data_IF_368772403141
#
_entry.id   IF_368772403141
#
_cell.length_a   1.000
_cell.length_b   1.000
_cell.length_c   1.000
_cell.angle_alpha   90.00
_cell.angle_beta   90.00
_cell.angle_gamma   90.00
#
_symmetry.space_group_name_H-M   'P 1'
#
loop_
_entity.id
_entity.type
_entity.pdbx_description
1 polymer ?
#
# COMPACT_ATOMS: atom_id res chain seq x y z
N UNK A 1 1.61 21.99 -4.48
CA UNK A 1 1.78 22.36 -5.81
C UNK A 1 0.87 20.78 -6.28
N UNK A 2 1.39 19.58 -6.34
CA UNK A 2 0.62 18.88 -6.81
C UNK A 2 -1.17 18.37 -6.19
N UNK A 3 -0.71 18.77 -4.71
CA UNK A 3 -2.80 18.75 -4.20
C UNK A 3 -3.32 19.81 -4.49
N UNK A 4 -2.46 21.63 -4.93
CA UNK A 4 -3.11 22.74 -5.24
C UNK A 4 -3.38 22.64 -6.42
N UNK A 5 -2.96 21.57 -7.44
CA UNK A 5 -3.38 21.41 -8.70
C UNK A 5 -4.66 20.15 -8.60
N UNK A 6 -4.57 19.32 -8.09
CA UNK A 6 -5.63 18.40 -7.61
C UNK A 6 -6.77 19.06 -7.54
N UNK A 7 -6.55 19.97 -6.24
CA UNK A 7 -7.77 21.28 -5.74
C UNK A 7 -8.67 21.80 -7.09
N UNK A 8 -7.51 22.60 -7.62
CA UNK A 8 -8.05 22.90 -8.98
C UNK A 8 -9.03 21.88 -9.55
N UNK A 9 -8.22 21.46 -10.31
CA UNK A 9 -8.56 20.16 -10.83
C UNK A 9 -10.34 19.75 -10.51
N UNK A 10 -10.65 19.60 -9.43
CA UNK A 10 -11.86 19.36 -8.57
C UNK A 10 -12.81 20.27 -8.81
N UNK A 11 -11.99 21.47 -8.13
CA UNK A 11 -13.24 22.67 -8.17
C UNK A 11 -13.11 23.19 -9.68
N UNK A 12 -12.67 23.49 -10.35
CA UNK A 12 -13.06 24.02 -11.40
C UNK A 12 -12.84 23.24 -13.13
N UNK A 13 -12.80 22.25 -12.58
CA UNK A 13 -12.59 21.16 -14.19
C UNK A 13 -11.66 21.31 -15.03
N UNK A 14 -11.71 20.44 -15.84
CA UNK A 14 -10.65 20.91 -17.35
C UNK A 14 -11.24 21.52 -18.10
N UNK A 15 -10.13 22.47 -18.86
CA UNK A 15 -10.36 23.79 -19.31
C UNK A 15 -11.34 22.94 -20.74
N UNK A 16 -12.59 23.76 -20.83
CA UNK A 16 -13.13 23.07 -22.13
C UNK A 16 -12.81 23.09 -23.29
N UNK A 17 -12.00 24.21 -23.53
CA UNK A 17 -11.22 24.53 -24.48
C UNK A 17 -10.33 22.78 -25.62
N UNK A 18 -9.62 21.88 -24.41
CA UNK A 18 -8.97 20.92 -24.40
C UNK A 18 -10.24 19.76 -24.62
N UNK A 19 -11.86 19.91 -24.23
CA UNK A 19 -12.53 18.63 -24.57
C UNK A 19 -13.58 18.76 -25.83
N UNK A 20 -13.39 17.42 -26.07
CA UNK A 20 -14.48 16.72 -26.80
C UNK A 20 -15.97 17.60 -27.00
N UNK A 21 -16.66 17.81 -27.85
CA UNK A 21 -17.68 18.89 -27.85
C UNK A 21 -18.70 17.14 -27.01
N UNK A 22 -19.31 17.15 -25.95
CA UNK A 22 -19.95 16.59 -25.26
C UNK A 22 -19.32 15.81 -24.09
N UNK A 23 -18.17 16.64 -23.82
CA UNK A 23 -17.71 15.67 -22.99
C UNK A 23 -17.54 16.66 -21.80
N UNK A 24 -17.92 16.19 -19.97
CA UNK A 24 -18.02 16.76 -19.36
C UNK A 24 -16.43 17.30 -18.63
N UNK A 25 -16.86 18.79 -17.86
CA UNK A 25 -15.30 18.91 -17.65
C UNK A 25 -15.11 19.03 -16.21
N UNK A 26 -16.42 17.98 -15.66
CA UNK A 26 -15.89 18.20 -13.60
C UNK A 26 -15.01 16.89 -13.79
N UNK A 27 -14.33 17.07 -12.73
CA UNK A 27 -13.44 15.62 -11.93
C UNK A 27 -14.23 14.92 -10.81
N UNK A 28 -13.96 13.60 -10.14
CA UNK A 28 -14.16 13.53 -9.33
C UNK A 28 -12.71 12.69 -9.04
N UNK A 29 -12.29 12.42 -7.24
CA UNK A 29 -11.15 11.98 -7.29
C UNK A 29 -10.51 10.77 -7.75
N UNK A 30 -11.62 9.40 -8.36
CA UNK A 30 -11.57 9.07 -9.31
C UNK A 30 -10.69 8.98 -10.13
N UNK A 31 -10.83 10.27 -11.24
CA UNK A 31 -10.44 10.35 -12.43
C UNK A 31 -9.28 10.69 -12.13
N UNK A 32 -8.51 11.21 -11.14
CA UNK A 32 -7.49 11.50 -10.40
C UNK A 32 -6.28 10.70 -10.43
N UNK A 33 -5.06 10.32 -10.68
CA UNK A 33 -3.90 9.72 -10.66
C UNK A 33 -2.64 10.80 -10.44
N UNK A 34 -1.84 9.77 -9.44
CA UNK A 34 -0.44 10.61 -9.07
C UNK A 34 0.41 9.26 -9.65
N UNK A 35 1.42 9.45 -10.28
CA UNK A 35 2.50 8.08 -10.81
C UNK A 35 3.76 8.31 -10.20
N UNK A 36 4.65 7.74 -9.46
CA UNK A 36 5.94 7.79 -8.94
C UNK A 36 7.30 6.68 -9.56
N UNK A 37 7.84 7.39 -9.88
CA UNK A 37 9.10 5.44 -9.99
C UNK A 37 9.33 5.12 -9.22
N UNK A 38 9.01 4.88 -7.61
CA UNK A 38 8.90 4.41 -6.67
C UNK A 38 7.47 4.67 -5.57
N UNK A 39 7.36 3.90 -4.74
CA UNK A 39 6.40 4.34 -4.14
C UNK A 39 6.80 5.35 -2.61
N UNK A 40 8.32 5.45 -2.43
CA UNK A 40 8.81 6.57 -1.42
C UNK A 40 8.47 7.72 -2.31
N UNK A 41 8.65 8.02 -3.38
CA UNK A 41 8.06 9.32 -4.05
C UNK A 41 6.50 9.64 -4.00
N UNK A 42 5.74 9.07 -3.24
CA UNK A 42 4.34 9.37 -3.44
C UNK A 42 3.91 9.45 -2.32
N UNK A 43 5.04 9.12 -1.13
CA UNK A 43 4.83 9.85 0.47
C UNK A 43 4.46 11.52 0.84
N UNK A 44 5.23 12.06 0.25
CA UNK A 44 4.88 13.60 0.34
C UNK A 44 3.16 13.97 -0.48
N UNK A 45 3.17 13.28 -1.14
CA UNK A 45 2.30 14.20 -2.09
C UNK A 45 0.72 13.42 -1.44
N UNK A 46 0.74 11.94 -0.62
CA UNK A 46 -0.09 11.66 0.40
C UNK A 46 -0.28 12.13 1.33
N UNK A 47 0.58 12.86 1.90
CA UNK A 47 0.69 12.90 3.03
C UNK A 47 -0.06 14.63 3.06
N UNK A 48 0.39 15.49 2.12
CA UNK A 48 -0.35 16.82 0.99
C UNK A 48 -1.50 16.30 1.03
N UNK A 49 -1.98 15.63 0.26
CA UNK A 49 -3.66 14.99 0.30
C UNK A 49 -4.55 14.68 1.58
N UNK A 50 -3.86 13.92 2.41
CA UNK A 50 -4.80 13.54 3.51
C UNK A 50 -4.85 14.92 4.61
N UNK A 51 -3.68 15.48 4.33
CA UNK A 51 -4.05 17.17 5.58
C UNK A 51 -5.09 17.81 4.70
N UNK A 52 -5.31 17.82 3.26
CA UNK A 52 -6.51 18.44 2.38
C UNK A 52 -8.00 17.65 2.86
N UNK A 53 -8.61 16.69 2.93
CA UNK A 53 -9.35 15.67 3.71
C UNK A 53 -9.56 14.83 2.12
N UNK A 54 -8.58 15.27 0.79
CA UNK A 54 -8.84 14.41 -0.29
C UNK A 54 -8.71 12.82 0.15
N UNK A 55 -9.43 11.77 -0.40
CA UNK A 55 -9.87 10.54 -0.25
C UNK A 55 -8.32 10.13 -1.01
N UNK A 56 -7.42 9.39 -0.57
CA UNK A 56 -6.50 8.92 -1.55
C UNK A 56 -6.57 7.18 -1.21
N UNK A 57 -6.36 6.53 -2.74
CA UNK A 57 -6.27 5.43 -2.76
C UNK A 57 -5.21 5.42 -3.35
N UNK A 58 -4.57 4.31 -2.51
CA UNK A 58 -3.00 3.73 -2.53
C UNK A 58 -3.36 2.31 -3.26
N UNK A 59 -2.60 1.81 -4.72
CA UNK A 59 -2.75 0.35 -4.50
C UNK A 59 -1.66 0.02 -3.71
N UNK A 60 -1.65 -0.34 -2.45
CA UNK A 60 -0.98 -0.86 -1.60
C UNK A 60 0.25 -2.16 -2.13
N UNK A 61 1.47 -1.95 -1.85
CA UNK A 61 2.03 -3.08 -1.78
C UNK A 61 1.84 -3.90 -1.62
N UNK A 62 1.92 -5.47 -1.62
CA UNK A 62 1.44 -6.44 -1.20
C UNK A 62 1.38 -6.92 0.09
N UNK A 63 2.08 -6.20 1.05
CA UNK A 63 2.60 -6.43 2.19
C UNK A 63 1.86 -5.15 3.20
N UNK A 64 0.62 -4.59 2.84
CA UNK A 64 0.12 -3.87 4.16
C UNK A 64 -1.53 -3.95 4.14
N UNK A 65 -2.11 -4.92 4.16
CA UNK A 65 -3.45 -4.75 4.92
C UNK A 65 -3.79 -4.51 5.89
N UNK A 66 -2.97 -4.95 7.06
CA UNK A 66 -2.95 -3.88 8.38
C UNK A 66 -1.85 -3.03 8.18
N UNK A 67 -1.83 -2.01 8.39
CA UNK A 67 -0.53 -0.81 8.92
C UNK A 67 0.03 -1.02 10.63
N UNK A 68 -0.40 -1.11 11.35
CA UNK A 68 0.35 -1.44 12.51
C UNK A 68 1.61 -2.95 12.90
N UNK A 69 2.15 -1.91 13.71
CA UNK A 69 3.16 -3.62 13.96
C UNK A 69 2.16 -4.98 14.46
N UNK A 70 1.22 -4.60 15.33
CA UNK A 70 0.66 -5.54 15.81
C UNK A 70 -0.55 -6.24 15.57
N UNK A 71 -1.00 -5.67 14.04
CA UNK A 71 -2.18 -6.21 13.06
C UNK A 71 -0.93 -6.60 12.38
N UNK A 72 0.39 -6.44 11.63
CA UNK A 72 1.07 -7.33 10.91
C UNK A 72 1.20 -8.53 11.41
N UNK A 73 2.00 -8.59 12.68
CA UNK A 73 2.11 -9.24 13.68
C UNK A 73 0.91 -10.60 13.74
N UNK A 74 -0.23 -9.95 14.05
CA UNK A 74 -1.31 -10.72 14.01
C UNK A 74 -2.01 -11.72 12.54
N UNK A 75 -1.46 -11.02 11.68
CA UNK A 75 -1.58 -11.57 10.58
C UNK A 75 -0.51 -12.48 9.73
N UNK A 76 0.42 -12.38 10.36
CA UNK A 76 1.93 -13.69 10.72
C UNK A 76 1.40 -14.86 11.10
N UNK A 77 0.99 -14.72 12.38
CA UNK A 77 0.47 -15.37 13.23
C UNK A 77 -1.18 -16.40 12.71
N UNK A 78 -1.92 -15.64 11.43
CA UNK A 78 -2.95 -16.10 11.34
C UNK A 78 -2.33 -17.37 10.54
N UNK A 79 -1.43 -16.78 9.30
CA UNK A 79 -0.83 -17.50 8.35
C UNK A 79 0.25 -19.02 8.84
N UNK A 80 0.53 -18.85 9.78
CA UNK A 80 1.58 -19.65 11.01
C UNK A 80 0.57 -21.10 11.80
N UNK A 81 -1.14 -20.14 12.18
CA UNK A 81 -1.73 -20.99 12.79
C UNK A 81 -2.53 -21.77 11.80
N UNK A 82 -2.87 -21.09 10.84
CA UNK A 82 -3.42 -22.05 9.20
C UNK A 82 -2.18 -23.19 8.99
N UNK A 83 -0.95 -22.94 8.90
CA UNK A 83 0.08 -23.52 8.25
C UNK A 83 1.41 -23.16 8.89
N UNK A 84 1.73 -23.82 10.04
CA UNK A 84 2.83 -23.73 10.99
C UNK A 84 4.36 -24.08 10.11
N UNK A 85 4.06 -24.90 8.68
CA UNK A 85 5.36 -25.10 7.88
C UNK A 85 5.79 -23.60 6.71
N UNK A 86 4.88 -22.23 7.35
CA UNK A 86 5.16 -21.84 6.27
C UNK A 86 6.44 -20.65 7.01
N UNK A 87 7.42 -20.82 6.48
CA UNK A 87 8.79 -19.93 6.81
C UNK A 87 8.50 -18.55 6.79
N UNK A 88 8.49 -18.02 5.62
CA UNK A 88 8.21 -16.78 5.37
C UNK A 88 7.09 -16.32 6.34
N UNK A 89 5.98 -16.77 6.61
CA UNK A 89 5.22 -16.07 8.36
C UNK A 89 6.06 -16.23 9.87
N UNK A 90 7.10 -16.91 10.07
CA UNK A 90 7.76 -17.01 10.91
C UNK A 90 8.88 -16.00 10.82
N UNK A 91 9.14 -15.84 9.49
CA UNK A 91 10.20 -14.26 9.18
C UNK A 91 9.71 -13.61 10.05
N UNK A 92 8.38 -13.43 9.21
CA UNK A 92 7.70 -11.80 9.91
C UNK A 92 6.93 -11.83 11.29
N UNK A 93 7.08 -13.38 11.61
CA UNK A 93 7.00 -13.07 12.93
C UNK A 93 7.95 -12.40 13.73
N UNK A 94 8.88 -12.66 13.82
CA UNK A 94 10.17 -12.59 14.19
C UNK A 94 10.87 -11.12 14.10
N UNK A 95 10.22 -10.87 13.03
CA UNK A 95 10.83 -8.87 11.99
C UNK A 95 9.37 -8.35 12.96
N UNK A 96 8.39 -8.70 13.15
CA UNK A 96 7.25 -7.58 14.37
C UNK A 96 7.20 -7.85 15.39
N UNK A 97 8.21 -9.07 16.54
CA UNK A 97 8.44 -9.11 17.69
C UNK A 97 9.61 -8.02 18.05
N UNK A 98 10.82 -8.37 17.15
CA UNK A 98 11.62 -6.96 17.35
C UNK A 98 11.28 -5.76 16.97
N UNK A 99 10.53 -5.57 16.35
CA UNK A 99 9.83 -4.42 16.25
C UNK A 99 9.41 -3.71 17.46
N UNK A 100 8.29 -4.82 18.04
CA UNK A 100 7.36 -4.39 19.00
C UNK A 100 8.40 -4.36 20.45
N UNK A 101 9.19 -5.10 20.95
CA UNK A 101 9.73 -5.67 22.04
C UNK A 101 11.12 -5.19 21.57
N UNK A 102 11.92 -4.69 20.98
CA UNK A 102 13.35 -4.64 20.71
C UNK A 102 14.35 -6.00 21.03
N UNK A 103 15.40 -5.85 21.58
CA UNK A 103 16.28 -7.08 21.56
C UNK A 103 15.93 -7.98 22.83
N UNK A 104 14.67 -7.64 23.58
CA UNK A 104 14.78 -8.20 24.84
C UNK A 104 14.09 -9.81 25.05
N UNK A 105 13.72 -10.26 23.73
CA UNK A 105 13.02 -11.90 23.44
C UNK A 105 14.34 -12.35 22.95
N UNK A 106 15.20 -12.09 22.33
CA UNK A 106 16.24 -12.61 21.74
C UNK A 106 16.05 -13.12 20.12
N UNK A 107 15.85 -14.39 19.62
CA UNK A 107 15.11 -14.21 18.12
C UNK A 107 14.06 -15.95 18.58
N UNK A 108 13.24 -15.96 17.98
CA UNK A 108 12.61 -16.97 17.66
C UNK A 108 12.64 -17.96 16.46
N UNK A 109 13.93 -18.36 15.78
CA UNK A 109 14.13 -18.98 15.51
C UNK A 109 14.86 -20.23 16.05
N UNK A 110 13.35 -21.09 15.49
CA UNK A 110 13.44 -22.48 15.72
C UNK A 110 12.17 -22.94 16.45
N UNK A 111 10.75 -21.94 16.59
CA UNK A 111 9.58 -21.89 17.09
C UNK A 111 9.03 -23.01 16.44
N UNK A 112 7.75 -24.13 16.13
CA UNK A 112 7.92 -24.58 15.71
C UNK A 112 6.36 -24.83 15.93
N UNK A 113 5.83 -23.62 16.48
CA UNK A 113 4.11 -24.05 16.92
C UNK A 113 3.86 -22.84 17.76
N UNK A 114 2.70 -22.30 17.46
CA UNK A 114 2.11 -20.92 18.08
C UNK A 114 2.34 -20.89 20.13
N UNK A 115 2.11 -22.13 20.51
CA UNK A 115 2.43 -22.61 21.90
C UNK A 115 3.52 -22.82 22.32
N UNK A 116 4.20 -23.15 21.64
CA UNK A 116 6.01 -22.79 21.82
C UNK A 116 6.62 -21.19 22.22
N UNK A 117 5.65 -20.28 20.88
CA UNK A 117 5.93 -18.61 20.86
C UNK A 117 5.53 -18.29 21.61
N UNK A 118 4.21 -18.33 22.16
CA UNK A 118 3.20 -18.23 23.81
C UNK A 118 4.15 -18.42 25.18
N UNK A 119 4.87 -19.25 25.15
CA UNK A 119 5.93 -19.33 26.27
C UNK A 119 6.74 -18.36 26.39
N UNK A 120 7.62 -18.40 25.06
CA UNK A 120 8.25 -17.70 24.94
C UNK A 120 7.62 -15.96 25.44
N UNK A 121 7.13 -15.11 24.49
CA UNK A 121 6.59 -14.10 25.09
C UNK A 121 5.51 -13.99 26.35
N UNK A 122 5.63 -14.81 26.84
CA UNK A 122 4.69 -14.91 28.02
C UNK A 122 5.03 -13.45 28.92
N UNK A 123 3.84 -12.72 29.86
CA UNK A 123 4.05 -11.66 30.66
C UNK A 123 4.88 -10.27 29.44
N UNK A 124 4.49 -10.25 27.72
CA UNK A 124 5.34 -9.41 27.39
C UNK A 124 4.21 -8.21 26.97
N UNK A 125 3.75 -7.68 26.62
CA UNK A 125 2.60 -6.81 25.71
C UNK A 125 2.20 -7.42 24.21
N UNK A 126 2.66 -8.44 24.20
CA UNK A 126 2.21 -9.14 22.88
C UNK A 126 1.22 -10.38 23.15
N UNK A 127 1.75 -11.02 24.72
CA UNK A 127 1.40 -12.33 25.03
C UNK A 127 -0.47 -12.51 24.77
N UNK A 128 -0.90 -11.39 25.10
CA UNK A 128 -2.11 -11.41 24.59
C UNK A 128 -2.97 -12.22 23.05
N UNK A 129 -2.29 -11.07 22.08
CA UNK A 129 -2.43 -11.85 20.87
C UNK A 129 -2.20 -13.04 20.27
N UNK A 130 -0.70 -12.90 20.92
CA UNK A 130 0.06 -14.51 20.79
C UNK A 130 -0.60 -15.81 21.29
N UNK A 131 -1.26 -15.75 22.62
CA UNK A 131 -2.11 -16.52 23.42
C UNK A 131 -3.59 -17.01 22.10
N UNK A 132 -4.28 -15.60 22.47
CA UNK A 132 -5.42 -16.00 20.99
C UNK A 132 -5.29 -16.81 20.04
N UNK A 133 -4.38 -16.66 19.55
CA UNK A 133 -3.96 -17.34 18.45
C UNK A 133 -3.23 -19.03 18.36
N UNK A 134 -2.59 -19.04 19.54
CA UNK A 134 -2.36 -20.09 19.77
C UNK A 134 -3.21 -21.35 20.02
N UNK A 135 -4.57 -20.23 20.72
CA UNK A 135 -5.50 -21.16 21.22
C UNK A 135 -7.03 -21.34 20.41
N UNK A 136 -6.79 -20.40 19.18
CA UNK A 136 -8.33 -20.54 17.97
C UNK A 136 -7.75 -21.80 17.45
N UNK A 137 -9.48 -22.03 16.59
CA UNK A 137 -9.29 -23.14 15.84
C UNK A 137 -9.58 -22.26 14.35
N UNK A 138 -9.17 -22.99 13.46
CA UNK A 138 -9.37 -22.33 12.10
C UNK A 138 -10.53 -23.10 11.20
N UNK A 139 -11.32 -23.63 11.83
CA UNK A 139 -12.76 -23.89 11.19
C UNK A 139 -13.74 -22.91 11.21
N UNK A 140 -14.85 -23.17 10.79
CA UNK A 140 -15.99 -22.14 10.64
C UNK A 140 -16.47 -21.24 12.19
N UNK A 141 -16.24 -22.51 13.58
CA UNK A 141 -17.42 -21.65 14.60
C UNK A 141 -15.86 -20.94 15.19
N UNK A 142 -14.68 -21.64 15.49
CA UNK A 142 -13.46 -21.02 15.51
C UNK A 142 -12.91 -19.72 14.81
N UNK A 143 -13.26 -19.71 13.71
CA UNK A 143 -12.76 -18.03 13.29
C UNK A 143 -14.18 -17.32 13.23
N UNK A 144 -15.54 -17.27 13.72
CA UNK A 144 -16.57 -16.83 14.70
C UNK A 144 -16.11 -16.52 15.69
N UNK A 145 -15.37 -17.29 16.37
CA UNK A 145 -14.85 -17.13 17.77
C UNK A 145 -13.87 -16.08 18.32
N UNK A 146 -12.84 -16.09 16.81
CA UNK A 146 -11.44 -15.31 16.90
C UNK A 146 -12.09 -13.98 16.15
N UNK A 147 -12.62 -13.92 15.49
CA UNK A 147 -13.24 -12.50 15.16
C UNK A 147 -14.36 -11.88 15.97
N UNK A 148 -14.75 -12.59 17.11
CA UNK A 148 -15.53 -11.42 18.21
C UNK A 148 -14.49 -11.03 18.97
N UNK A 149 -13.48 -11.87 19.58
CA UNK A 149 -12.07 -12.07 20.26
C UNK A 149 -11.60 -10.61 19.90
N UNK A 150 -11.14 -10.47 18.42
CA UNK A 150 -10.68 -9.51 18.10
C UNK A 150 -10.95 -8.10 18.13
N UNK A 151 -12.63 -8.45 18.16
CA UNK A 151 -13.48 -7.25 18.02
C UNK A 151 -13.67 -6.93 19.25
N UNK A 152 -13.73 -7.55 20.43
CA UNK A 152 -13.76 -6.83 22.09
C UNK A 152 -12.57 -6.68 22.54
N UNK A 153 -11.28 -7.24 22.14
CA UNK A 153 -9.96 -7.04 22.73
C UNK A 153 -9.18 -6.12 22.47
N UNK A 154 -8.46 -5.87 23.32
CA UNK A 154 -7.38 -4.63 22.73
C UNK A 154 -5.82 -4.66 22.21
N UNK A 155 -6.46 -5.58 20.90
CA UNK A 155 -5.62 -6.42 19.77
C UNK A 155 -4.97 -5.44 18.68
N UNK A 156 -5.91 -4.89 18.24
CA UNK A 156 -6.32 -3.94 17.41
C UNK A 156 -6.54 -2.08 17.67
N UNK A 157 -5.27 -1.52 17.12
CA UNK A 157 -5.87 0.19 17.19
C UNK A 157 -6.81 0.92 16.21
N UNK A 158 -8.20 1.53 16.42
CA UNK A 158 -8.49 2.27 15.46
C UNK A 158 -8.99 1.56 13.96
N UNK A 159 -8.32 2.17 12.71
CA UNK A 159 -8.48 2.18 11.68
C UNK A 159 -8.51 0.74 11.62
N UNK A 160 -7.12 0.02 11.71
CA UNK A 160 -6.83 -1.60 11.83
C UNK A 160 -8.23 -2.24 12.05
N UNK A 161 -8.99 -2.05 13.44
CA UNK A 161 -9.99 -2.74 13.90
C UNK A 161 -10.82 -2.31 12.41
N UNK A 162 -11.31 -1.56 12.61
CA UNK A 162 -12.49 -1.19 10.95
C UNK A 162 -12.09 -2.00 9.90
N UNK A 163 -11.16 -2.29 9.75
CA UNK A 163 -10.48 -2.90 8.60
C UNK A 163 -10.82 -4.29 8.88
N UNK A 164 -10.37 -5.45 9.81
CA UNK A 164 -10.61 -6.11 10.45
C UNK A 164 -12.31 -6.81 10.29
N UNK A 165 -12.99 -6.07 10.70
CA UNK A 165 -14.68 -6.07 11.00
C UNK A 165 -15.34 -5.78 9.52
N UNK A 166 -14.53 -4.76 8.41
CA UNK A 166 -15.15 -5.26 6.97
C UNK A 166 -14.70 -5.99 6.21
N UNK A 167 -13.27 -6.62 6.53
CA UNK A 167 -13.05 -8.03 5.86
C UNK A 167 -13.48 -9.33 6.27
N UNK A 168 -13.68 -9.41 7.63
CA UNK A 168 -14.82 -10.50 8.29
C UNK A 168 -16.27 -10.33 7.84
N UNK A 169 -16.50 -9.35 7.68
CA UNK A 169 -18.16 -9.17 6.89
C UNK A 169 -18.44 -9.53 5.58
N UNK A 170 -17.15 -9.33 5.16
CA UNK A 170 -16.67 -9.48 3.67
C UNK A 170 -17.00 -10.87 3.24
N UNK A 171 -15.84 -11.34 4.13
CA UNK A 171 -15.83 -13.09 3.68
C UNK A 171 -17.01 -13.63 4.16
N UNK A 172 -17.41 -13.48 5.43
CA UNK A 172 -18.78 -14.02 5.78
C UNK A 172 -20.02 -13.83 4.64
N UNK A 173 -20.23 -12.86 4.00
CA UNK A 173 -20.97 -12.71 2.94
C UNK A 173 -20.51 -13.42 1.80
N UNK A 174 -19.33 -13.63 1.09
CA UNK A 174 -18.82 -14.30 0.21
C UNK A 174 -18.60 -15.89 0.37
N UNK A 175 -18.95 -16.59 1.70
CA UNK A 175 -18.82 -18.26 2.07
C UNK A 175 -19.67 -18.28 3.30
N UNK A 176 -20.58 -19.15 2.13
CA UNK A 176 -21.61 -20.11 3.66
C UNK A 176 -20.38 -20.39 4.56
N UNK A 177 -21.08 -20.71 5.83
CA UNK A 177 -20.65 -20.98 6.90
C UNK A 177 -20.16 -22.24 7.17
N UNK A 178 -20.44 -23.49 6.69
CA UNK A 178 -19.99 -24.67 6.49
C UNK A 178 -18.31 -24.65 5.32
N UNK A 179 -18.26 -23.56 5.01
CA UNK A 179 -17.25 -24.01 3.84
C UNK A 179 -16.01 -22.53 4.71
N UNK A 180 -16.30 -22.29 5.56
CA UNK A 180 -15.35 -21.29 6.36
C UNK A 180 -14.19 -21.74 7.31
N UNK A 181 -13.50 -21.38 6.63
CA UNK A 181 -11.39 -22.03 6.77
C UNK A 181 -10.57 -20.79 7.05
N UNK A 182 -9.65 -21.37 7.95
CA UNK A 182 -8.14 -20.38 7.98
C UNK A 182 -8.02 -20.22 6.42
N UNK A 183 -7.63 -21.37 5.31
CA UNK A 183 -7.29 -20.96 4.30
C UNK A 183 -7.83 -20.29 3.90
N UNK A 184 -9.47 -20.84 3.63
CA UNK A 184 -10.52 -19.57 3.09
C UNK A 184 -10.55 -18.18 3.43
N UNK A 185 -10.42 -17.61 4.48
CA UNK A 185 -9.67 -17.16 4.93
C UNK A 185 -8.97 -16.22 3.97
N UNK A 186 -7.25 -16.99 4.70
CA UNK A 186 -6.39 -16.32 3.63
C UNK A 186 -6.59 -15.88 2.66
N UNK A 187 -7.34 -16.80 1.59
CA UNK A 187 -7.21 -16.79 0.39
C UNK A 187 -8.09 -15.63 0.14
N UNK A 188 -9.04 -15.35 1.03
CA UNK A 188 -10.33 -14.01 0.59
C UNK A 188 -9.16 -12.97 0.82
N UNK A 189 -8.32 -12.73 2.17
CA UNK A 189 -7.45 -11.56 1.93
C UNK A 189 -6.79 -11.30 1.15
N UNK A 190 -6.17 -12.38 0.83
CA UNK A 190 -5.20 -12.01 -0.47
C UNK A 190 -5.64 -11.46 -1.89
N UNK A 191 -7.26 -12.06 -1.86
CA UNK A 191 -8.04 -11.15 -3.18
C UNK A 191 -8.61 -9.50 -2.95
N UNK A 192 -9.11 -9.47 -1.86
CA UNK A 192 -8.82 -8.19 -1.43
C UNK A 192 -7.87 -7.31 -0.83
N UNK A 193 -6.84 -7.54 -1.25
CA UNK A 193 -5.75 -7.22 -1.56
C UNK A 193 -5.48 -6.56 -2.16
N UNK A 194 -5.94 -7.47 -3.52
CA UNK A 194 -5.89 -7.26 -4.99
C UNK A 194 -6.87 -5.83 -5.38
N UNK A 195 -7.85 -5.99 -4.86
CA UNK A 195 -9.15 -5.28 -4.92
C UNK A 195 -9.65 -3.91 -4.45
N UNK A 196 -8.13 -3.66 -3.55
CA UNK A 196 -8.25 -2.28 -2.74
C UNK A 196 -7.74 -1.13 -4.05
N UNK A 197 -7.70 -1.09 -5.37
CA UNK A 197 -8.25 -0.46 -6.49
C UNK A 197 -9.51 0.30 -6.87
N UNK A 198 -11.05 -0.90 -6.09
CA UNK A 198 -12.07 0.23 -5.73
C UNK A 198 -12.56 1.24 -4.65
N UNK A 199 -11.11 2.05 -3.50
CA UNK A 199 -11.41 2.33 -2.71
C UNK A 199 -11.41 4.44 -3.51
N UNK A 200 -12.84 5.12 -2.90
CA UNK A 200 -12.75 6.24 -3.67
C UNK A 200 -11.62 6.91 -3.44
N UNK A 201 -11.50 7.91 -3.95
CA UNK A 201 -10.08 9.10 -3.94
C UNK A 201 -8.81 9.21 -5.00
N UNK A 202 -8.15 9.86 -4.99
CA UNK A 202 -6.90 9.83 -5.75
C UNK A 202 -6.18 8.46 -5.87
N UNK A 203 -5.83 7.98 -7.05
CA UNK A 203 -4.86 7.40 -7.23
C UNK A 203 -3.78 7.28 -7.53
N UNK A 204 -2.97 6.49 -5.93
CA UNK A 204 -1.39 6.73 -6.02
C UNK A 204 -0.78 5.46 -6.26
N UNK A 205 -0.24 5.69 -7.69
CA UNK A 205 0.02 4.36 -8.26
C UNK A 205 1.82 4.77 -8.05
N UNK A 206 2.69 3.75 -8.15
CA UNK A 206 3.91 3.36 -8.99
C UNK A 206 3.94 3.10 -10.37
N UNK A 207 4.66 3.53 -11.46
CA UNK A 207 5.08 3.34 -12.40
C UNK A 207 4.72 2.16 -13.23
N UNK A 208 4.69 1.01 -12.74
CA UNK A 208 4.54 -0.29 -12.82
C UNK A 208 3.19 -0.65 -12.71
N UNK A 209 2.78 -0.26 -11.73
CA UNK A 209 1.56 -0.71 -11.36
C UNK A 209 0.35 0.35 -11.99
N UNK A 210 0.70 1.63 -13.11
CA UNK A 210 -0.08 2.02 -13.71
C UNK A 210 -0.48 1.76 -14.86
N UNK A 211 0.43 0.65 -15.26
CA UNK A 211 0.36 0.12 -16.63
C UNK A 211 -1.07 -0.54 -16.85
N UNK A 212 -1.80 0.14 -17.33
CA UNK A 212 -2.64 -0.68 -18.94
C UNK A 212 -4.03 0.66 -17.50
N UNK A 213 -4.32 1.04 -16.95
CA UNK A 213 -5.43 2.31 -16.24
C UNK A 213 -5.11 3.34 -17.38
N UNK A 214 -5.93 3.95 -17.15
CA UNK A 214 -6.50 5.32 -17.77
C UNK A 214 -6.86 6.53 -16.93
N UNK A 215 -6.44 7.77 -16.52
CA UNK A 215 -7.13 8.28 -16.05
C UNK A 215 -7.57 9.50 -16.70
N UNK A 216 -8.46 10.88 -16.18
CA UNK A 216 -8.78 12.06 -17.00
C UNK A 216 -7.51 12.68 -16.95
N UNK A 217 -6.87 13.21 -15.30
CA UNK A 217 -5.66 13.93 -15.32
C UNK A 217 -4.48 13.09 -14.41
N UNK A 218 -3.34 13.24 -14.87
CA UNK A 218 -2.29 12.45 -14.05
C UNK A 218 -1.23 13.47 -14.20
N UNK A 219 -1.05 13.63 -12.70
CA UNK A 219 0.49 14.17 -12.12
C UNK A 219 1.79 12.98 -11.91
N UNK A 220 2.73 12.94 -12.70
CA UNK A 220 3.85 12.36 -12.50
C UNK A 220 4.85 13.28 -11.83
N UNK A 221 5.17 12.58 -10.90
CA UNK A 221 6.14 13.27 -9.63
C UNK A 221 7.63 12.75 -9.32
N UNK A 222 8.43 13.16 -9.02
CA UNK A 222 9.71 12.72 -8.85
C UNK A 222 10.73 12.65 -10.02
N UNK A 223 10.31 13.74 -10.96
CA UNK A 223 11.00 13.32 -12.51
C UNK A 223 12.47 14.62 -12.33
N UNK A 224 13.35 13.38 -11.56
CA UNK A 224 14.79 13.99 -10.86
C UNK A 224 15.57 12.99 -11.63
N UNK A 225 17.02 13.49 -11.91
CA UNK A 225 17.71 12.57 -12.23
C UNK A 225 18.33 11.55 -10.88
N UNK A 226 18.86 10.20 -11.28
CA UNK A 226 18.85 9.41 -10.60
C UNK A 226 17.90 8.59 -9.22
N UNK A 227 16.91 9.47 -9.65
CA UNK A 227 14.79 9.06 -9.01
C UNK A 227 13.96 8.54 -10.40
N UNK A 228 14.34 9.03 -10.98
CA UNK A 228 13.25 8.85 -12.76
C UNK A 228 14.52 9.21 -14.25
N UNK A 229 14.94 8.95 -14.42
CA UNK A 229 15.19 7.57 -14.37
C UNK A 229 16.01 6.77 -13.48
N UNK A 230 16.11 6.07 -12.83
CA UNK A 230 16.58 5.20 -11.46
C UNK A 230 18.13 5.00 -12.04
N UNK A 231 19.07 5.87 -10.83
CA UNK A 231 20.54 5.45 -10.78
C UNK A 231 20.78 4.85 -11.19
N UNK A 232 20.55 3.59 -11.30
CA UNK A 232 21.19 2.33 -11.84
C UNK A 232 21.28 2.03 -13.16
N UNK A 233 19.72 2.54 -13.91
CA UNK A 233 19.82 2.45 -15.19
C UNK A 233 20.72 3.48 -15.95
N UNK A 234 21.48 4.51 -15.35
CA UNK A 234 22.07 5.44 -16.15
C UNK A 234 23.47 5.04 -16.77
N UNK A 235 24.14 3.16 -16.01
CA UNK A 235 25.44 3.41 -16.98
C UNK A 235 25.03 2.07 -18.10
N UNK A 236 23.79 2.08 -18.01
CA UNK A 236 23.04 0.72 -18.97
C UNK A 236 22.14 1.44 -20.12
N UNK A 237 22.51 1.42 -21.03
CA UNK A 237 21.90 1.71 -22.52
C UNK A 237 20.41 0.70 -22.41
N UNK A 238 20.45 -0.68 -21.94
CA UNK A 238 19.29 -1.10 -22.45
C UNK A 238 18.19 -0.33 -20.91
N UNK A 239 19.25 -0.76 -19.83
CA UNK A 239 18.05 -0.53 -18.50
C UNK A 239 17.34 1.21 -18.76
N UNK A 240 18.29 1.87 -19.32
CA UNK A 240 17.72 3.51 -19.08
C UNK A 240 16.52 3.08 -21.23
N UNK A 241 16.76 2.79 -21.44
CA UNK A 241 15.52 2.57 -22.83
C UNK A 241 14.26 1.77 -21.60
N UNK A 242 14.81 1.09 -21.34
CA UNK A 242 13.41 0.58 -20.55
C UNK A 242 12.92 1.30 -19.12
N UNK A 243 13.73 2.70 -18.40
CA UNK A 243 13.20 3.62 -17.81
C UNK A 243 12.46 4.23 -18.56
N UNK A 244 12.81 4.88 -19.80
CA UNK A 244 12.22 5.58 -20.78
C UNK A 244 10.69 5.02 -21.05
N UNK A 245 10.48 4.02 -21.46
CA UNK A 245 9.66 3.30 -21.75
C UNK A 245 8.62 3.38 -20.60
N UNK A 246 8.87 2.98 -19.36
CA UNK A 246 8.55 3.19 -17.95
C UNK A 246 7.70 4.91 -18.12
N UNK A 247 8.41 5.58 -18.28
CA UNK A 247 8.47 7.09 -18.49
C UNK A 247 6.95 7.02 -19.35
N UNK A 248 7.37 6.78 -20.67
CA UNK A 248 5.86 6.40 -21.76
C UNK A 248 5.05 6.29 -21.31
N UNK A 249 4.59 5.22 -20.63
CA UNK A 249 3.86 4.58 -20.12
C UNK A 249 2.89 5.54 -19.05
N UNK A 250 4.28 5.94 -18.05
CA UNK A 250 3.25 7.15 -17.16
C UNK A 250 2.40 8.58 -17.62
N UNK A 251 3.30 9.01 -18.64
CA UNK A 251 2.78 9.70 -19.76
C UNK A 251 1.24 9.46 -20.05
N UNK A 252 1.64 8.07 -20.92
CA UNK A 252 0.45 7.98 -21.54
C UNK A 252 -1.00 7.65 -20.66
N UNK A 253 -0.30 7.39 -19.54
CA UNK A 253 -2.09 7.18 -18.81
C UNK A 253 -3.17 8.44 -19.09
N UNK A 254 -2.47 9.76 -18.86
CA UNK A 254 -3.50 10.80 -19.00
C UNK A 254 -3.87 10.92 -20.45
N UNK A 255 -5.41 11.23 -19.89
CA UNK A 255 -6.38 11.35 -21.17
C UNK A 255 -6.29 12.50 -21.79
N UNK A 256 -6.52 13.44 -20.78
CA UNK A 256 -6.90 15.09 -20.66
C UNK A 256 -5.50 16.09 -20.37
N UNK A 257 -5.58 15.99 -19.13
CA UNK A 257 -4.67 16.93 -18.33
C UNK A 257 -3.08 15.90 -17.90
N UNK A 258 -2.25 16.44 -18.09
CA UNK A 258 -0.70 15.96 -17.63
C UNK A 258 0.25 17.14 -16.89
N UNK A 259 0.07 16.70 -15.76
CA UNK A 259 1.27 17.40 -14.53
C UNK A 259 2.62 16.39 -14.66
N UNK A 260 3.89 17.62 -15.19
CA UNK A 260 5.30 17.02 -14.89
C UNK A 260 5.85 17.71 -13.72
N UNK A 261 6.18 16.97 -12.45
CA UNK A 261 6.97 17.92 -11.70
C UNK A 261 8.29 17.21 -11.17
N UNK A 262 8.85 17.84 -10.61
CA UNK A 262 10.12 17.57 -9.75
C UNK A 262 10.24 18.32 -8.27
N UNK A 263 11.00 18.20 -7.69
CA UNK A 263 11.45 19.14 -6.50
C UNK A 263 13.13 19.32 -7.00
N UNK A 264 12.64 20.85 -5.64
CA UNK A 264 13.63 21.68 -6.17
C UNK A 264 15.04 21.12 -5.59
N UNK A 265 14.90 20.75 -4.62
CA UNK A 265 15.78 19.73 -3.71
C UNK A 265 15.22 18.26 -2.81
N UNK A 266 16.11 17.38 -3.04
CA UNK A 266 15.68 16.05 -2.39
C UNK A 266 16.51 15.65 -1.40
N UNK A 267 15.82 15.06 -0.15
CA UNK A 267 16.76 14.48 0.98
C UNK A 267 17.64 13.03 0.38
N UNK A 268 18.96 12.62 0.88
CA UNK A 268 19.67 12.01 0.29
C UNK A 268 20.15 11.46 1.88
N UNK A 269 21.09 10.29 2.11
CA UNK A 269 21.94 9.72 3.22
C UNK A 269 23.08 10.75 3.14
N UNK A 270 23.15 11.46 2.58
CA UNK A 270 24.54 12.50 2.60
C UNK A 270 23.86 14.47 3.30
N UNK A 271 22.27 14.29 3.45
CA UNK A 271 21.66 15.61 3.54
C UNK A 271 20.77 16.00 2.17
N UNK A 272 20.28 17.23 2.37
CA UNK A 272 19.83 18.02 1.32
C UNK A 272 20.60 18.40 -0.25
N UNK A 273 20.19 17.99 -0.89
CA UNK A 273 20.80 18.35 -2.84
C UNK A 273 20.17 18.65 -3.26
N UNK A 274 20.36 19.39 -3.72
CA UNK A 274 20.09 20.31 -5.29
C UNK A 274 19.28 19.18 -6.25
N UNK A 275 18.36 19.01 -6.69
CA UNK A 275 17.81 18.25 -7.20
C UNK A 275 17.94 18.39 -9.05
N UNK A 276 18.29 17.80 -10.02
CA UNK A 276 18.40 17.87 -10.74
C UNK A 276 17.10 17.40 -11.96
N UNK A 277 16.91 18.08 -12.79
CA UNK A 277 15.40 17.57 -13.94
C UNK A 277 15.96 16.52 -14.40
N UNK A 278 14.92 15.29 -14.53
CA UNK A 278 15.17 14.19 -15.55
C UNK A 278 15.85 14.62 -16.58
N UNK A 279 16.67 13.98 -17.22
CA UNK A 279 16.40 13.67 -18.78
C UNK A 279 15.44 13.60 -19.68
N UNK A 280 14.11 12.87 -19.22
CA UNK A 280 13.52 12.41 -19.97
C UNK A 280 12.50 13.95 -19.83
N UNK A 281 12.51 14.90 -19.61
CA UNK A 281 11.80 16.21 -19.21
C UNK A 281 11.96 17.10 -20.61
N UNK A 282 13.27 16.72 -20.74
CA UNK A 282 14.32 17.41 -21.96
C UNK A 282 13.47 16.98 -23.21
N UNK A 283 13.70 15.14 -23.06
CA UNK A 283 13.16 14.67 -23.80
C UNK A 283 11.77 14.73 -25.02
N UNK A 284 11.02 15.16 -23.79
CA UNK A 284 9.46 15.23 -24.10
C UNK A 284 9.46 16.76 -24.32
N UNK A 285 10.56 17.26 -24.95
CA UNK A 285 10.44 18.67 -25.15
C UNK A 285 9.86 19.71 -23.92
N UNK A 286 9.58 19.57 -22.27
CA UNK A 286 9.41 20.38 -21.51
C UNK A 286 10.35 20.98 -20.60
N UNK A 287 10.44 22.00 -20.47
CA UNK A 287 11.91 23.05 -20.64
C UNK A 287 11.12 23.39 -18.37
#
# INVERSE_FOLDING_TARGET
>A
MVADWIDGLIEQGIDPSVLVPGEWNRLVAEDIAVIARTRYGLDEVQRALEARNHGVSIQADAGSLLSSPEARLFHALLEVGVNNRNRPAWKRINDELFNLLGDCLGTVDGCKSLSELSGLVSSTPVDPVVDLMGRSKFDASGLDELAKAVRTGDYFMGSDLERWDAWWSGYRASTAHQDRSGTGLLRYLLRVQQTRLDQPGVRLLTTHRSKGLEFRAVAVVGLTQGSFPHYRSLGNKEELESERRAFYVSVTRASRALLLTWPRYKSTRYGMRKAEPSQFLREAGVQ
#
